data_IF_929398250999
#
_entry.id   IF_929398250999
#
_cell.length_a   1.000
_cell.length_b   1.000
_cell.length_c   1.000
_cell.angle_alpha   90.00
_cell.angle_beta   90.00
_cell.angle_gamma   90.00
#
_symmetry.space_group_name_H-M   'P 1'
#
loop_
_entity.id
_entity.type
_entity.pdbx_description
1 polymer ?
#
# COMPACT_ATOMS: atom_id res chain seq x y z
N UNK A 1 2.77 -2.91 -0.15
CA UNK A 1 2.12 -1.98 -1.50
C UNK A 1 0.88 -1.41 -0.55
N UNK A 2 1.16 0.24 -1.29
CA UNK A 2 0.33 1.40 -1.03
C UNK A 2 -1.42 1.57 -2.23
N UNK A 3 -2.21 1.23 -2.08
CA UNK A 3 -2.82 2.44 -3.31
C UNK A 3 -3.74 3.46 -2.94
N UNK A 4 -3.64 5.12 -3.90
CA UNK A 4 -3.98 5.92 -3.05
C UNK A 4 -5.07 6.35 -4.45
N UNK A 5 -5.49 7.59 -4.63
CA UNK A 5 -5.92 8.57 -5.90
C UNK A 5 -5.32 9.66 -6.46
N UNK A 6 -5.29 9.92 -7.49
CA UNK A 6 -4.65 10.89 -8.11
C UNK A 6 -5.84 12.42 -8.26
N UNK A 7 -5.53 13.33 -8.94
CA UNK A 7 -6.80 14.52 -8.71
C UNK A 7 -8.16 14.36 -8.90
N UNK A 8 -8.28 13.01 -9.97
CA UNK A 8 -9.80 12.72 -10.88
C UNK A 8 -9.75 11.48 -10.72
N UNK A 9 -11.14 11.34 -11.60
CA UNK A 9 -11.55 10.00 -11.89
C UNK A 9 -11.52 8.63 -10.38
N UNK A 10 -11.49 9.37 -8.91
CA UNK A 10 -10.84 8.18 -8.32
C UNK A 10 -12.26 8.18 -7.37
N UNK A 11 -12.74 6.95 -6.85
CA UNK A 11 -13.87 7.15 -5.76
C UNK A 11 -13.91 7.77 -4.75
N UNK A 12 -12.82 8.17 -3.88
CA UNK A 12 -12.71 8.94 -2.56
C UNK A 12 -12.14 10.15 -3.35
N UNK A 13 -12.87 11.24 -4.24
CA UNK A 13 -12.80 12.23 -4.27
C UNK A 13 -12.82 13.10 -3.43
N UNK A 14 -13.09 13.34 -2.20
CA UNK A 14 -13.15 13.83 -0.76
C UNK A 14 -11.96 13.65 0.11
N UNK A 15 -11.03 12.32 -0.30
CA UNK A 15 -9.71 12.49 0.61
C UNK A 15 -8.82 13.50 0.08
N UNK A 16 -7.89 13.86 0.95
CA UNK A 16 -6.47 14.16 0.48
C UNK A 16 -6.13 13.22 -1.08
N UNK A 17 -6.10 13.87 -2.00
CA UNK A 17 -5.89 12.93 -3.48
C UNK A 17 -4.66 13.62 -3.77
N UNK A 18 -3.80 12.99 -4.54
CA UNK A 18 -2.64 13.60 -4.88
C UNK A 18 -2.59 14.21 -6.33
N UNK A 19 -2.10 15.47 -6.39
CA UNK A 19 -2.00 16.66 -7.77
C UNK A 19 -1.08 16.08 -8.63
N UNK A 20 -0.42 16.79 -9.19
CA UNK A 20 0.05 16.46 -10.88
C UNK A 20 1.62 16.66 -9.88
N UNK A 21 2.10 16.85 -8.87
CA UNK A 21 3.36 17.23 -8.47
C UNK A 21 3.57 16.65 -7.52
N UNK A 22 2.47 16.25 -6.52
CA UNK A 22 2.41 15.56 -5.18
C UNK A 22 2.40 13.69 -5.32
N UNK A 23 2.11 13.15 -6.61
CA UNK A 23 1.78 11.92 -7.03
C UNK A 23 3.21 11.22 -7.51
N UNK A 24 4.29 12.16 -7.97
CA UNK A 24 5.66 11.62 -8.57
C UNK A 24 6.42 11.62 -7.41
N UNK A 25 6.56 12.53 -6.53
CA UNK A 25 7.17 12.61 -5.18
C UNK A 25 6.64 11.45 -4.34
N UNK A 26 5.31 10.65 -4.26
CA UNK A 26 5.15 9.75 -3.55
C UNK A 26 5.17 8.81 -3.86
N UNK A 27 5.49 8.32 -5.28
CA UNK A 27 5.75 7.22 -5.72
C UNK A 27 7.08 7.13 -5.62
N UNK A 28 8.00 7.87 -5.72
CA UNK A 28 9.12 8.02 -5.38
C UNK A 28 9.94 8.01 -3.99
N UNK A 29 8.61 8.43 -2.81
CA UNK A 29 9.08 8.29 -1.54
C UNK A 29 8.58 6.63 -1.28
N UNK A 30 7.59 6.32 -1.77
CA UNK A 30 7.14 4.56 -1.77
C UNK A 30 8.12 3.85 -2.42
N UNK A 31 8.82 3.81 -3.55
CA UNK A 31 9.83 2.91 -4.08
C UNK A 31 11.06 3.42 -3.54
N UNK A 32 11.64 3.98 -2.75
CA UNK A 32 12.86 4.32 -2.26
C UNK A 32 12.45 3.39 -1.08
N UNK A 33 11.68 3.20 -0.23
CA UNK A 33 11.17 1.94 0.85
C UNK A 33 10.66 0.53 0.77
N UNK A 34 11.23 0.38 -0.62
CA UNK A 34 10.60 -0.99 -1.50
C UNK A 34 8.85 -1.03 -1.72
N UNK A 35 8.11 -0.06 -1.38
CA UNK A 35 6.64 0.09 -1.20
C UNK A 35 6.16 0.09 -2.70
N UNK A 36 5.30 -0.62 -3.20
CA UNK A 36 4.74 -0.56 -4.66
C UNK A 36 3.31 0.42 -4.38
N UNK A 37 3.21 1.39 -5.21
CA UNK A 37 2.12 1.92 -5.63
C UNK A 37 1.01 1.92 -6.30
N UNK A 38 -0.31 1.69 -6.46
CA UNK A 38 -0.75 1.53 -7.01
C UNK A 38 -1.97 2.79 -7.26
N UNK A 39 -2.48 3.07 -8.50
CA UNK A 39 -3.06 4.41 -8.38
C UNK A 39 -4.77 4.00 -8.96
N UNK A 40 -5.61 4.80 -7.92
CA UNK A 40 -7.46 4.89 -8.40
C UNK A 40 -7.37 5.57 -9.68
N UNK A 41 -8.27 5.02 -10.90
CA UNK A 41 -8.74 5.68 -11.71
C UNK A 41 -10.17 4.47 -12.03
N UNK A 42 -10.63 4.49 -10.72
CA UNK A 42 -12.18 3.76 -10.47
C UNK A 42 -13.35 4.70 -10.24
N UNK A 43 -13.63 5.10 -11.23
CA UNK A 43 -15.11 5.38 -11.71
C UNK A 43 -15.51 5.18 -12.96
N UNK A 44 -16.91 5.50 -13.21
CA UNK A 44 -17.51 5.62 -14.59
C UNK A 44 -17.06 6.90 -15.07
N UNK A 45 -17.01 6.74 -16.95
CA UNK A 45 -16.20 7.96 -17.33
C UNK A 45 -17.04 8.14 -18.65
N UNK A 46 -17.86 9.34 -18.81
CA UNK A 46 -18.21 10.21 -19.61
C UNK A 46 -17.28 10.16 -21.01
N UNK A 47 -18.25 10.31 -22.22
CA UNK A 47 -17.70 10.96 -23.59
C UNK A 47 -16.92 12.17 -23.16
N UNK A 48 -17.31 13.15 -22.67
CA UNK A 48 -16.77 14.35 -22.79
C UNK A 48 -15.51 14.49 -21.75
N UNK A 49 -15.12 13.63 -20.57
CA UNK A 49 -13.93 13.64 -19.97
C UNK A 49 -13.29 12.56 -20.11
N UNK A 50 -13.39 11.90 -21.98
CA UNK A 50 -11.82 10.91 -22.14
C UNK A 50 -10.88 11.86 -22.53
N UNK A 51 -10.91 13.50 -22.53
CA UNK A 51 -9.31 13.86 -23.30
C UNK A 51 -8.78 14.18 -21.89
N UNK A 52 -9.63 14.41 -20.97
CA UNK A 52 -8.97 14.67 -19.35
C UNK A 52 -8.38 13.13 -18.65
N UNK A 53 -9.21 11.99 -18.88
CA UNK A 53 -9.05 11.01 -18.49
C UNK A 53 -7.41 10.53 -19.62
N UNK A 54 -7.23 10.76 -20.74
CA UNK A 54 -6.07 10.29 -21.40
C UNK A 54 -4.87 10.94 -20.83
N UNK A 55 -4.96 12.55 -20.53
CA UNK A 55 -4.17 13.33 -19.61
C UNK A 55 -3.65 12.81 -18.41
N UNK A 56 -4.45 12.22 -17.82
CA UNK A 56 -4.16 11.93 -16.21
C UNK A 56 -3.83 10.59 -16.81
N UNK A 57 -4.10 9.67 -17.74
CA UNK A 57 -2.88 8.46 -17.96
C UNK A 57 -1.94 8.40 -17.98
N UNK A 58 -1.55 9.24 -19.03
CA UNK A 58 -0.33 9.42 -19.37
C UNK A 58 0.63 10.23 -18.07
N UNK A 59 0.04 11.24 -17.23
CA UNK A 59 0.37 12.11 -16.29
C UNK A 59 0.92 10.28 -15.23
N UNK A 60 -0.45 9.66 -14.99
CA UNK A 60 0.54 8.43 -14.48
C UNK A 60 1.45 7.16 -14.60
N UNK A 61 1.37 7.09 -16.23
CA UNK A 61 2.19 6.28 -16.53
C UNK A 61 3.76 6.85 -16.51
N UNK A 62 3.62 7.64 -16.37
CA UNK A 62 5.24 8.83 -15.98
C UNK A 62 6.04 8.65 -14.96
N UNK A 63 5.01 8.58 -13.67
CA UNK A 63 5.27 8.03 -12.55
C UNK A 63 5.92 7.09 -12.32
N UNK A 64 5.24 5.73 -13.18
CA UNK A 64 6.06 5.16 -12.68
C UNK A 64 5.38 4.27 -11.53
N UNK A 65 4.24 4.56 -11.35
CA UNK A 65 2.92 3.12 -10.23
C UNK A 65 3.54 2.18 -11.19
N UNK A 66 3.38 1.61 -9.88
CA UNK A 66 3.54 -0.13 -10.15
C UNK A 66 1.99 -0.62 -10.82
N UNK A 67 0.85 -0.30 -10.44
CA UNK A 67 -0.41 -0.76 -11.13
C UNK A 67 -1.29 0.13 -11.16
N UNK A 68 -2.33 0.28 -11.82
CA UNK A 68 -3.63 0.88 -11.96
C UNK A 68 -5.05 0.75 -11.47
N UNK A 69 -6.08 1.26 -10.34
CA UNK A 69 -6.73 0.26 -10.54
C UNK A 69 -8.15 0.85 -10.90
N UNK A 70 -8.80 -0.06 -11.93
CA UNK A 70 -9.62 0.47 -12.55
C UNK A 70 -11.42 -0.19 -12.34
N UNK A 71 -12.19 0.83 -12.76
CA UNK A 71 -13.67 -0.06 -12.52
C UNK A 71 -14.43 0.07 -14.13
N UNK A 72 -13.95 1.07 -14.70
CA UNK A 72 -15.16 1.10 -16.61
C UNK A 72 -14.17 0.31 -17.39
N UNK A 73 -15.07 -0.87 -17.76
CA UNK A 73 -14.32 -1.44 -19.21
C UNK A 73 -13.64 -0.62 -20.21
N UNK A 74 -14.26 0.87 -20.41
CA UNK A 74 -13.90 1.49 -21.87
C UNK A 74 -12.14 1.57 -21.24
N UNK A 75 -12.05 2.65 -20.01
CA UNK A 75 -10.88 3.12 -19.25
C UNK A 75 -9.98 1.88 -19.33
N UNK A 76 -10.23 0.32 -19.05
CA UNK A 76 -9.80 -0.69 -18.79
C UNK A 76 -9.19 -1.66 -20.59
N UNK A 77 -9.71 -1.32 -21.28
CA UNK A 77 -9.52 -1.04 -22.88
C UNK A 77 -8.13 0.39 -23.23
N UNK A 78 -8.52 1.10 -23.01
CA UNK A 78 -7.94 2.34 -23.01
C UNK A 78 -6.15 1.95 -21.97
N UNK A 79 -5.98 1.95 -21.22
CA UNK A 79 -4.69 1.23 -20.30
C UNK A 79 -4.31 0.03 -21.08
N UNK A 80 -5.33 -0.82 -21.70
CA UNK A 80 -4.52 -2.10 -22.01
C UNK A 80 -3.96 -1.37 -23.40
N UNK A 81 -4.47 -0.80 -24.40
CA UNK A 81 -3.81 -0.51 -25.48
C UNK A 81 -3.00 0.86 -25.59
N UNK A 82 -3.11 1.72 -24.80
CA UNK A 82 -2.09 2.80 -24.84
C UNK A 82 -0.56 2.65 -23.78
N UNK A 83 -0.74 1.56 -22.59
CA UNK A 83 -0.01 0.96 -21.65
C UNK A 83 0.21 -0.53 -21.61
N UNK A 84 0.29 -1.30 -22.44
CA UNK A 84 -0.17 -2.72 -22.16
C UNK A 84 0.69 -3.35 -21.10
N UNK A 85 2.05 -2.89 -20.82
CA UNK A 85 2.95 -3.71 -19.99
C UNK A 85 2.43 -2.65 -18.49
N UNK A 86 1.85 -1.76 -18.32
CA UNK A 86 1.40 -1.43 -16.78
C UNK A 86 -0.10 -2.18 -16.34
N UNK A 87 0.51 -2.93 -15.48
CA UNK A 87 -0.48 -3.49 -14.61
C UNK A 87 -1.85 -3.32 -14.70
N UNK A 88 -2.92 -4.06 -14.43
CA UNK A 88 -4.43 -3.41 -14.33
C UNK A 88 -4.91 -4.01 -13.52
N UNK A 89 -5.65 -3.40 -12.33
CA UNK A 89 -6.59 -4.42 -11.40
C UNK A 89 -7.26 -3.74 -11.59
N UNK A 90 -8.79 -4.31 -11.81
CA UNK A 90 -10.32 -4.68 -11.46
C UNK A 90 -10.37 -3.81 -9.96
N UNK A 91 -10.97 -2.83 -10.18
CA UNK A 91 -11.59 -2.34 -8.33
C UNK A 91 -12.94 -3.20 -7.91
N UNK A 92 -13.11 -3.19 -6.79
CA UNK A 92 -13.86 -3.15 -5.66
C UNK A 92 -15.20 -2.85 -6.45
N UNK A 93 -15.13 -1.49 -7.23
CA UNK A 93 -16.09 -0.67 -7.75
C UNK A 93 -17.09 -1.70 -9.20
N UNK A 94 -16.66 -2.78 -9.60
CA UNK A 94 -16.74 -3.46 -10.58
C UNK A 94 -17.69 -4.61 -10.18
N UNK A 95 -17.87 -4.18 -8.30
CA UNK A 95 -18.67 -5.24 -8.20
C UNK A 95 -18.76 -7.32 -7.89
N UNK A 96 -17.80 -7.55 -8.68
CA UNK A 96 -17.66 -8.63 -9.15
C UNK A 96 -17.83 -10.01 -8.03
N UNK A 97 -18.95 -10.65 -7.93
CA UNK A 97 -19.49 -11.68 -7.10
C UNK A 97 -19.42 -12.89 -7.75
N UNK A 98 -19.54 -12.68 -9.06
CA UNK A 98 -19.38 -14.58 -9.69
C UNK A 98 -18.31 -14.85 -10.24
N UNK A 99 -17.96 -16.07 -10.76
CA UNK A 99 -16.84 -16.17 -11.41
C UNK A 99 -17.05 -15.73 -13.29
N UNK A 100 -18.19 -15.65 -13.67
CA UNK A 100 -18.42 -15.05 -15.24
C UNK A 100 -18.17 -13.82 -15.02
N UNK A 101 -18.22 -12.59 -14.00
CA UNK A 101 -18.07 -11.69 -14.08
C UNK A 101 -15.94 -11.35 -13.63
N UNK A 102 -15.93 -12.13 -13.06
CA UNK A 102 -14.29 -12.35 -12.52
C UNK A 102 -13.39 -12.67 -13.99
N UNK A 103 -13.89 -13.63 -14.78
CA UNK A 103 -13.15 -14.32 -16.08
C UNK A 103 -13.50 -13.02 -16.92
N UNK A 104 -14.61 -12.25 -17.27
CA UNK A 104 -14.76 -11.16 -18.19
C UNK A 104 -13.41 -10.45 -17.71
N UNK A 105 -13.18 -10.37 -16.69
CA UNK A 105 -12.43 -8.93 -16.16
C UNK A 105 -10.68 -9.64 -16.18
N UNK A 106 -10.65 -10.55 -16.37
CA UNK A 106 -9.40 -11.50 -16.83
C UNK A 106 -8.90 -11.50 -18.13
N UNK A 107 -10.70 -11.72 -19.15
CA UNK A 107 -10.25 -11.46 -20.40
C UNK A 107 -9.94 -9.73 -20.92
N UNK A 108 -10.55 -9.16 -20.06
CA UNK A 108 -10.16 -7.41 -20.62
C UNK A 108 -8.45 -7.25 -20.29
N UNK A 109 -7.67 -8.22 -19.39
CA UNK A 109 -5.91 -8.07 -19.29
C UNK A 109 -6.12 -7.63 -17.96
N UNK A 110 -7.14 -7.89 -16.99
CA UNK A 110 -6.77 -7.36 -15.16
C UNK A 110 -6.05 -8.44 -14.99
N UNK A 111 -4.77 -8.17 -14.50
CA UNK A 111 -3.73 -9.15 -13.95
C UNK A 111 -4.60 -9.29 -12.05
N UNK A 112 -4.92 -8.89 -11.76
CA UNK A 112 -6.17 -8.63 -10.39
C UNK A 112 -7.50 -8.13 -10.11
N UNK A 113 -8.14 -8.70 -9.61
CA UNK A 113 -9.13 -8.62 -9.43
C UNK A 113 -9.91 -8.48 -7.75
N UNK A 114 -10.38 -7.55 -7.55
CA UNK A 114 -10.45 -6.98 -6.16
C UNK A 114 -12.37 -7.82 -6.48
N UNK A 115 -12.18 -8.88 -5.35
CA UNK A 115 -13.91 -9.35 -5.50
C UNK A 115 -14.54 -8.98 -4.30
N UNK A 116 -15.88 -8.85 -4.53
CA UNK A 116 -17.27 -8.00 -3.77
C UNK A 116 -16.74 -8.72 -2.39
N UNK A 117 -17.02 -7.95 -1.38
CA UNK A 117 -16.65 -7.77 0.18
C UNK A 117 -18.01 -8.88 0.93
N UNK A 118 -19.13 -9.09 -0.06
CA UNK A 118 -20.65 -9.56 0.09
C UNK A 118 -20.56 -11.02 0.31
N UNK A 119 -19.22 -11.73 -0.17
CA UNK A 119 -18.87 -13.35 -0.57
C UNK A 119 -18.50 -13.64 0.68
N UNK A 120 -19.04 -15.07 0.84
CA UNK A 120 -18.45 -16.09 1.29
C UNK A 120 -17.08 -16.96 1.31
N UNK A 121 -16.39 -17.05 2.10
CA UNK A 121 -15.05 -17.81 2.17
C UNK A 121 -15.55 -19.58 0.62
N UNK A 122 -16.47 -19.57 0.54
CA UNK A 122 -16.11 -20.88 -0.44
C UNK A 122 -16.94 -20.26 -1.79
N UNK A 123 -17.35 -19.07 -1.69
CA UNK A 123 -17.66 -18.46 -3.39
C UNK A 123 -16.12 -17.75 -3.66
N UNK A 124 -15.48 -16.85 -2.82
CA UNK A 124 -14.18 -16.56 -3.07
C UNK A 124 -13.16 -18.07 -3.54
N UNK A 125 -13.05 -19.44 -3.10
CA UNK A 125 -12.58 -20.08 -3.44
C UNK A 125 -13.11 -20.35 -4.83
N UNK A 126 -13.73 -20.72 -4.81
CA UNK A 126 -14.68 -20.85 -6.79
C UNK A 126 -14.60 -20.16 -7.91
N UNK A 127 -13.84 -18.75 -6.88
CA UNK A 127 -13.70 -17.82 -8.27
C UNK A 127 -12.21 -17.80 -8.64
N UNK A 128 -11.52 -17.79 -6.79
CA UNK A 128 -10.14 -17.72 -7.19
C UNK A 128 -9.16 -18.85 -7.91
N UNK A 129 -9.95 -20.39 -7.50
CA UNK A 129 -9.31 -21.40 -8.11
C UNK A 129 -9.52 -21.51 -9.88
N UNK A 130 -10.20 -21.08 -10.26
CA UNK A 130 -10.85 -20.64 -11.53
C UNK A 130 -10.02 -19.36 -12.65
N UNK A 131 -9.51 -18.34 -11.57
CA UNK A 131 -8.46 -17.42 -12.43
C UNK A 131 -7.19 -18.22 -12.71
N UNK A 132 -6.62 -17.93 -13.94
CA UNK A 132 -5.25 -18.48 -14.42
C UNK A 132 -4.45 -17.73 -15.09
N UNK A 133 -4.62 -16.18 -14.84
CA UNK A 133 -3.62 -15.20 -15.16
C UNK A 133 -4.12 -13.47 -14.55
N UNK A 134 -5.35 -13.99 -13.27
CA UNK A 134 -5.09 -13.09 -12.84
C UNK A 134 -5.38 -13.59 -11.50
N UNK A 135 -4.83 -13.08 -10.26
CA UNK A 135 -4.91 -13.10 -9.00
C UNK A 135 -6.36 -12.32 -8.04
N UNK A 136 -6.41 -12.97 -7.36
CA UNK A 136 -8.43 -12.27 -6.71
C UNK A 136 -7.33 -11.70 -4.98
N UNK A 137 -7.96 -10.63 -5.53
CA UNK A 137 -7.70 -9.56 -4.04
C UNK A 137 -9.19 -9.41 -3.52
N UNK A 138 -9.10 -9.85 -1.74
CA UNK A 138 -10.30 -9.84 -1.14
C UNK A 138 -10.17 -8.67 0.00
N UNK A 139 -10.92 -7.73 0.42
CA UNK A 139 -10.68 -6.69 1.37
C UNK A 139 -10.53 -7.86 2.59
N UNK A 140 -9.98 -7.77 3.69
CA UNK A 140 -9.82 -7.94 5.39
C UNK A 140 -10.05 -7.18 6.53
N UNK A 141 -9.72 -5.87 6.30
CA UNK A 141 -10.73 -5.06 6.89
C UNK A 141 -10.51 -3.71 6.84
N UNK A 142 -12.00 -3.23 7.77
CA UNK A 142 -12.29 -1.69 7.75
C UNK A 142 -13.61 -1.59 7.30
N UNK A 143 -14.07 -0.55 6.81
CA UNK A 143 -15.64 -0.19 6.74
C UNK A 143 -16.63 -1.18 5.51
N UNK A 144 -17.86 -1.85 5.97
CA UNK A 144 -18.55 -2.34 5.15
C UNK A 144 -19.36 -1.09 4.39
N UNK A 145 -19.33 -1.35 3.42
CA UNK A 145 -21.29 -1.08 2.26
C UNK A 145 -22.04 -1.31 2.62
N UNK A 146 -23.14 -0.48 2.91
CA UNK A 146 -24.23 -1.45 3.14
C UNK A 146 -25.21 -1.72 1.47
N UNK A 147 -24.63 -1.17 0.17
CA UNK A 147 -24.61 -1.78 -1.30
C UNK A 147 -23.65 -2.22 -1.30
N UNK A 148 -24.19 -3.65 -2.26
CA UNK A 148 -23.11 -4.33 -2.86
C UNK A 148 -22.11 -2.99 -4.00
N UNK A 149 -20.81 -3.71 -2.91
CA UNK A 149 -19.71 -3.55 -3.53
C UNK A 149 -19.46 -1.30 -3.69
N UNK A 150 -20.40 -0.80 -2.99
CA UNK A 150 -20.78 0.42 -3.64
C UNK A 150 -21.65 1.21 -4.44
N UNK A 151 -22.07 -0.04 -5.06
CA UNK A 151 -23.24 0.26 -6.30
C UNK A 151 -24.49 0.65 -5.54
N UNK A 152 -24.35 2.19 -4.90
CA UNK A 152 -25.57 2.57 -4.41
C UNK A 152 -25.86 3.88 -4.35
N UNK A 153 -27.18 4.53 -5.08
CA UNK A 153 -27.26 5.45 -5.29
C UNK A 153 -28.25 6.51 -4.69
N UNK A 154 -28.04 6.05 -2.62
CA UNK A 154 -28.83 6.90 -1.80
C UNK A 154 -28.00 8.78 -1.70
N UNK A 155 -26.86 8.21 -1.94
CA UNK A 155 -26.51 9.53 -1.57
C UNK A 155 -26.59 10.33 -3.01
N UNK A 156 -27.05 9.74 -4.10
CA UNK A 156 -27.43 11.04 -5.02
C UNK A 156 -28.82 11.51 -4.99
N UNK A 157 -29.76 10.18 -5.05
CA UNK A 157 -31.41 10.45 -4.37
C UNK A 157 -31.50 11.60 -3.26
N UNK A 158 -30.87 11.49 -2.30
CA UNK A 158 -30.99 12.66 -1.10
C UNK A 158 -30.51 13.58 -0.89
N UNK A 159 -29.03 14.20 -2.18
CA UNK A 159 -28.17 15.35 -1.64
C UNK A 159 -27.63 15.32 -2.94
N UNK A 160 -28.34 14.61 -4.25
CA UNK A 160 -27.23 14.69 -5.62
C UNK A 160 -26.03 14.39 -5.70
N UNK A 161 -25.44 13.86 -4.73
CA UNK A 161 -24.11 13.63 -4.51
C UNK A 161 -23.80 11.64 -4.92
N UNK A 162 -23.00 11.55 -6.33
CA UNK A 162 -22.66 10.42 -6.23
C UNK A 162 -21.47 9.76 -5.50
N UNK A 163 -22.10 8.62 -5.25
CA UNK A 163 -21.43 7.47 -4.38
C UNK A 163 -20.35 7.00 -5.21
N UNK A 164 -20.69 6.81 -6.86
CA UNK A 164 -19.41 5.87 -7.34
C UNK A 164 -18.36 6.76 -8.11
N UNK A 165 -18.79 8.12 -7.94
CA UNK A 165 -18.04 9.59 -7.86
C UNK A 165 -17.07 9.86 -7.51
N UNK A 166 -17.26 9.19 -5.99
CA UNK A 166 -16.05 9.36 -5.15
C UNK A 166 -16.82 10.41 -4.07
N UNK A 167 -18.00 10.76 -3.96
CA UNK A 167 -18.60 12.46 -3.72
C UNK A 167 -19.66 11.56 -2.41
N UNK A 168 -20.00 9.76 -1.78
CA UNK A 168 -20.62 9.24 -1.09
C UNK A 168 -20.71 10.38 0.28
N UNK A 169 -21.85 10.64 0.63
CA UNK A 169 -22.35 11.48 2.01
C UNK A 169 -22.50 10.87 3.20
N UNK A 170 -22.15 9.12 2.90
CA UNK A 170 -22.34 7.90 3.82
C UNK A 170 -24.60 8.07 4.82
N UNK A 171 -25.16 8.07 3.69
CA UNK A 171 -26.17 8.36 4.65
C UNK A 171 -26.98 7.01 5.12
N UNK A 172 -26.02 6.11 4.84
CA UNK A 172 -26.34 4.90 5.27
C UNK A 172 -26.15 4.87 6.69
N UNK A 173 -25.11 5.58 7.31
CA UNK A 173 -24.90 6.02 8.31
C UNK A 173 -25.25 6.88 9.69
N UNK A 174 -26.33 7.34 8.90
CA UNK A 174 -27.99 8.33 9.63
C UNK A 174 -28.56 7.42 10.49
N UNK A 175 -28.76 7.85 11.45
CA UNK A 175 -29.84 6.98 12.53
C UNK A 175 -31.48 6.96 11.91
N UNK A 176 -31.55 6.09 10.79
CA UNK A 176 -32.34 5.37 10.30
C UNK A 176 -32.93 4.46 11.31
N UNK A 177 -34.23 4.99 11.12
CA UNK A 177 -35.07 3.86 12.35
C UNK A 177 -36.21 2.85 11.62
N UNK A 178 -36.51 1.75 11.86
CA UNK A 178 -37.48 1.18 11.82
C UNK A 178 -38.09 -0.52 12.83
N UNK A 179 -39.17 -0.12 12.98
CA UNK A 179 -39.74 -0.32 14.05
C UNK A 179 -39.38 0.49 15.93
N UNK A 180 -38.56 -0.83 16.66
CA UNK A 180 -38.01 -0.52 17.63
C UNK A 180 -36.38 -0.85 17.55
N UNK A 181 -35.74 -0.72 16.39
CA UNK A 181 -34.34 -0.39 15.69
C UNK A 181 -34.15 1.19 15.54
N UNK A 182 -32.76 1.49 15.68
CA UNK A 182 -32.39 2.64 15.16
C UNK A 182 -30.53 1.92 14.45
N UNK A 183 -30.33 3.07 13.54
CA UNK A 183 -29.27 3.46 12.82
C UNK A 183 -28.93 1.51 11.48
N UNK A 184 -30.80 1.26 11.35
CA UNK A 184 -31.17 0.20 10.70
C UNK A 184 -30.25 0.00 9.37
N UNK A 185 -29.57 0.92 8.61
CA UNK A 185 -28.76 0.61 7.68
C UNK A 185 -27.39 0.80 7.93
N UNK A 186 -26.42 0.92 9.32
CA UNK A 186 -25.50 1.13 9.65
C UNK A 186 -24.70 -0.55 9.74
N UNK A 187 -23.58 -1.23 8.97
CA UNK A 187 -22.91 -2.31 9.21
C UNK A 187 -22.06 -1.71 10.41
N UNK A 188 -21.32 -2.54 11.06
CA UNK A 188 -20.13 -2.54 11.78
C UNK A 188 -19.12 -2.77 11.11
N UNK A 189 -18.18 -2.66 10.78
CA UNK A 189 -16.70 -2.85 10.46
C UNK A 189 -16.22 -4.16 10.45
N UNK A 190 -15.92 -4.34 9.11
CA UNK A 190 -15.37 -5.62 8.52
C UNK A 190 -13.96 -6.00 9.76
N UNK A 191 -13.51 -6.98 10.15
CA UNK A 191 -12.54 -7.52 10.49
C UNK A 191 -12.48 -9.40 9.53
N UNK A 192 -11.66 -9.87 9.10
CA UNK A 192 -11.63 -11.19 8.34
C UNK A 192 -9.83 -11.95 8.87
N UNK A 193 -8.90 -11.13 9.82
CA UNK A 193 -7.92 -11.29 10.40
C UNK A 193 -8.01 -12.70 10.64
N UNK A 194 -8.54 -12.76 11.37
CA UNK A 194 -8.94 -14.34 11.89
C UNK A 194 -8.68 -15.41 10.96
N UNK A 195 -9.78 -14.73 9.75
CA UNK A 195 -9.58 -16.00 8.87
C UNK A 195 -8.56 -15.70 7.76
N UNK A 196 -7.50 -14.76 8.07
CA UNK A 196 -6.46 -14.37 6.91
C UNK A 196 -6.11 -15.77 6.06
N UNK A 197 -5.38 -16.76 6.73
CA UNK A 197 -5.21 -18.46 6.62
C UNK A 197 -5.73 -18.70 5.91
N UNK A 198 -7.04 -19.13 6.32
CA UNK A 198 -8.54 -19.64 5.49
C UNK A 198 -8.29 -18.87 4.12
N UNK A 199 -8.45 -17.97 3.94
CA UNK A 199 -8.30 -17.10 2.54
C UNK A 199 -7.15 -17.34 1.31
N UNK A 200 -6.20 -17.08 2.21
CA UNK A 200 -4.84 -17.65 1.70
C UNK A 200 -5.07 -19.08 0.88
N UNK A 201 -5.39 -19.86 2.00
CA UNK A 201 -5.57 -21.47 1.01
C UNK A 201 -6.66 -21.57 0.20
N UNK A 202 -7.79 -20.73 0.26
CA UNK A 202 -8.93 -20.35 -0.37
C UNK A 202 -8.19 -19.61 -1.91
N UNK A 203 -7.14 -19.34 -1.90
CA UNK A 203 -6.80 -18.94 -3.38
C UNK A 203 -6.76 -17.22 -3.23
N UNK A 204 -7.06 -16.81 -2.75
CA UNK A 204 -6.54 -15.08 -2.21
C UNK A 204 -5.41 -14.55 -2.19
N UNK A 205 -4.93 -14.07 -3.18
CA UNK A 205 -3.36 -13.90 -3.23
C UNK A 205 -2.86 -12.22 -3.05
N UNK A 206 -3.61 -11.40 -2.35
CA UNK A 206 -3.56 -10.20 -1.76
C UNK A 206 -4.85 -10.20 -0.91
N UNK A 207 -4.23 -8.95 -0.05
CA UNK A 207 -5.09 -8.96 0.85
C UNK A 207 -5.18 -7.44 1.29
N UNK A 208 -6.56 -6.70 1.01
CA UNK A 208 -6.51 -5.28 1.09
C UNK A 208 -7.18 -4.66 2.51
N UNK A 209 -6.78 -3.59 2.73
CA UNK A 209 -7.31 -2.62 3.85
C UNK A 209 -7.73 -1.47 3.29
N UNK A 210 -8.75 -1.27 4.23
CA UNK A 210 -9.97 0.21 3.74
C UNK A 210 -9.45 0.83 4.77
N UNK A 211 -8.28 2.02 4.04
CA UNK A 211 -7.95 2.84 5.11
C UNK A 211 -7.69 4.17 4.75
N UNK A 212 -8.31 4.94 3.06
CA UNK A 212 -8.02 5.92 2.26
C UNK A 212 -8.48 7.14 3.56
N UNK A 213 -9.41 7.30 4.07
CA UNK A 213 -9.79 7.81 4.83
C UNK A 213 -9.66 8.36 6.37
N UNK A 214 -8.83 7.29 6.93
CA UNK A 214 -8.28 7.12 8.20
C UNK A 214 -7.13 7.46 8.47
N UNK A 215 -7.28 7.93 10.02
CA UNK A 215 -5.71 8.26 10.51
C UNK A 215 -4.24 7.31 10.05
N UNK A 216 -3.09 8.01 10.25
CA UNK A 216 -1.96 7.32 10.21
C UNK A 216 -1.54 5.73 11.11
N UNK A 217 -2.43 5.96 12.61
CA UNK A 217 -2.26 5.16 13.04
C UNK A 217 -2.81 3.83 12.89
N UNK A 218 -4.58 4.43 12.36
CA UNK A 218 -5.37 3.09 12.15
C UNK A 218 -4.35 2.06 10.80
N UNK A 219 -3.65 2.97 10.18
CA UNK A 219 -3.10 1.80 9.05
C UNK A 219 -2.21 1.08 9.73
N UNK A 220 -1.27 2.01 10.74
CA UNK A 220 0.00 1.59 10.99
C UNK A 220 -0.17 0.06 11.79
N UNK A 221 -1.80 0.43 12.92
CA UNK A 221 -2.30 -0.97 13.28
C UNK A 221 -2.65 -1.90 12.58
N UNK A 222 -3.46 -1.88 11.33
CA UNK A 222 -3.92 -2.99 10.74
C UNK A 222 -2.76 -3.18 10.06
N UNK A 223 -2.29 -2.81 9.45
CA UNK A 223 -0.95 -3.38 8.67
C UNK A 223 -0.59 -4.09 9.53
N UNK A 224 0.24 -3.98 10.84
CA UNK A 224 0.83 -4.82 11.58
C UNK A 224 0.04 -6.43 12.13
N UNK A 225 -1.15 -5.57 12.46
CA UNK A 225 -1.97 -7.22 13.11
C UNK A 225 -2.29 -7.98 12.08
N UNK A 226 -2.68 -7.76 10.54
CA UNK A 226 -2.09 -7.97 9.65
C UNK A 226 -1.29 -9.03 8.87
N UNK A 227 0.21 -8.39 9.39
CA UNK A 227 1.58 -9.13 9.30
C UNK A 227 1.17 -10.12 9.95
N UNK A 228 0.81 -9.77 11.79
CA UNK A 228 1.06 -11.22 12.44
C UNK A 228 -0.24 -12.06 12.13
N UNK A 229 -1.30 -11.86 11.89
CA UNK A 229 -2.20 -12.39 11.16
C UNK A 229 -1.71 -13.90 10.08
N UNK A 230 -1.49 -12.92 9.43
CA UNK A 230 -0.54 -13.85 8.27
C UNK A 230 0.34 -14.78 8.35
N UNK A 231 1.63 -14.84 9.44
CA UNK A 231 2.43 -15.26 9.93
C UNK A 231 1.82 -16.35 11.11
N UNK A 232 0.64 -16.42 11.92
CA UNK A 232 0.28 -17.15 12.58
C UNK A 232 0.59 -16.74 13.70
N UNK A 233 0.77 -15.49 14.28
CA UNK A 233 1.35 -14.05 15.04
C UNK A 233 -0.31 -14.16 15.96
N UNK A 234 -0.32 -13.63 17.55
CA UNK A 234 -1.22 -13.10 17.94
C UNK A 234 -1.69 -11.74 17.72
N UNK A 235 -2.45 -10.89 17.35
CA UNK A 235 -2.58 -9.35 17.20
C UNK A 235 -3.38 -9.30 18.32
N UNK A 236 -3.26 -7.77 18.76
CA UNK A 236 -4.02 -7.08 20.04
C UNK A 236 -5.60 -6.39 18.94
N UNK A 237 -6.46 -7.34 19.07
CA UNK A 237 -7.78 -6.88 18.10
C UNK A 237 -8.42 -5.37 19.38
N UNK A 238 -8.22 -5.65 20.15
CA UNK A 238 -9.09 -4.55 21.43
C UNK A 238 -7.60 -3.40 20.92
N UNK A 239 -7.03 -3.30 20.48
CA UNK A 239 -6.22 -2.03 20.14
C UNK A 239 -7.22 -1.60 18.77
N UNK A 240 -6.97 -2.78 17.53
CA UNK A 240 -8.02 -2.30 16.07
C UNK A 240 -9.42 -1.52 16.52
N UNK A 241 -10.26 -2.59 17.77
CA UNK A 241 -10.90 -2.21 17.97
C UNK A 241 -11.35 -0.37 18.44
N UNK A 242 -10.55 -0.26 19.51
CA UNK A 242 -10.21 1.35 20.00
C UNK A 242 -9.91 2.23 19.08
N UNK A 243 -8.88 2.11 18.40
CA UNK A 243 -8.69 2.81 17.00
C UNK A 243 -9.42 3.19 15.93
N UNK A 244 -9.97 2.28 15.58
CA UNK A 244 -11.42 2.75 15.04
C UNK A 244 -12.09 1.33 14.51
N UNK A 245 -13.67 1.53 15.44
CA UNK A 245 -14.61 0.72 14.82
C UNK A 245 -16.05 1.18 14.97
N UNK A 246 -17.10 0.34 14.31
CA UNK A 246 -18.88 0.60 14.61
C UNK A 246 -18.96 0.11 15.55
N UNK A 247 -18.83 0.04 17.10
CA UNK A 247 -19.68 -0.90 17.79
C UNK A 247 -18.62 -2.39 17.94
N UNK A 248 -17.20 -2.33 17.38
CA UNK A 248 -16.82 -3.75 16.89
C UNK A 248 -16.70 -4.01 15.61
N UNK A 249 -16.36 -5.56 15.32
CA UNK A 249 -16.27 -5.99 14.17
C UNK A 249 -17.14 -7.06 13.57
N UNK A 250 -17.42 -7.41 12.09
CA UNK A 250 -18.31 -8.47 11.68
C UNK A 250 -17.74 -9.39 10.59
N UNK A 251 -17.80 -10.27 10.16
CA UNK A 251 -17.21 -11.47 9.54
C UNK A 251 -18.32 -11.82 8.95
N UNK A 252 -19.69 -11.54 9.06
CA UNK A 252 -20.51 -12.14 8.45
C UNK A 252 -20.82 -12.53 7.00
N UNK A 253 -20.60 -11.68 6.07
CA UNK A 253 -20.90 -12.38 4.95
C UNK A 253 -19.39 -13.36 4.73
N UNK A 254 -17.96 -13.49 4.96
CA UNK A 254 -17.33 -14.46 4.92
C UNK A 254 -17.95 -15.24 5.24
N UNK A 255 -18.44 -15.68 6.44
CA UNK A 255 -19.08 -16.80 7.31
C UNK A 255 -20.51 -17.38 6.90
N UNK A 256 -21.30 -16.45 6.55
CA UNK A 256 -22.81 -16.74 5.75
C UNK A 256 -23.76 -16.00 7.04
N UNK A 257 -23.10 -15.88 7.93
CA UNK A 257 -24.02 -15.63 9.10
C UNK A 257 -24.40 -14.26 8.77
N UNK A 258 -25.31 -13.86 7.93
CA UNK A 258 -25.99 -12.32 7.55
C UNK A 258 -27.01 -12.36 8.28
N UNK A 259 -26.94 -11.52 9.30
CA UNK A 259 -28.03 -11.75 10.87
C UNK A 259 -27.83 -9.93 11.73
N UNK A 260 -28.96 -9.87 12.21
CA UNK A 260 -28.89 -8.40 13.33
C UNK A 260 -27.69 -8.19 13.85
N UNK A 261 -26.62 -9.10 13.98
CA UNK A 261 -25.34 -9.27 14.56
C UNK A 261 -24.15 -8.48 13.88
N UNK A 262 -24.70 -7.89 12.52
CA UNK A 262 -23.47 -7.16 11.51
C UNK A 262 -24.13 -5.64 11.87
N UNK A 263 -24.85 -5.58 11.63
CA UNK A 263 -25.61 -3.87 12.20
C UNK A 263 -24.37 -2.92 13.72
N UNK A 264 -24.22 -1.70 13.44
CA UNK A 264 -23.71 -1.16 14.43
C UNK A 264 -23.02 0.16 14.45
N UNK A 265 -22.74 1.07 15.02
CA UNK A 265 -22.73 2.27 14.79
C UNK A 265 -21.62 3.33 15.38
N UNK A 266 -20.84 4.20 15.73
CA UNK A 266 -20.17 4.93 16.44
C UNK A 266 -20.57 5.24 17.17
N UNK A 267 -19.97 4.62 18.65
CA UNK A 267 -20.69 5.62 19.52
C UNK A 267 -19.57 7.09 20.10
N UNK A 268 -20.02 7.30 21.54
CA UNK A 268 -18.63 8.49 21.90
C UNK A 268 -17.60 7.50 22.85
N UNK A 269 -18.59 6.60 23.26
CA UNK A 269 -17.41 5.67 24.11
C UNK A 269 -16.34 4.69 22.86
N UNK A 270 -16.76 4.62 21.42
CA UNK A 270 -15.78 4.35 20.86
C UNK A 270 -14.69 5.73 20.22
N UNK A 271 -15.19 6.66 20.20
CA UNK A 271 -14.49 7.92 19.73
C UNK A 271 -13.48 7.87 21.09
N UNK A 272 -13.58 7.88 22.37
CA UNK A 272 -13.03 8.03 23.32
C UNK A 272 -11.58 6.87 23.56
N UNK A 273 -12.16 5.84 23.47
CA UNK A 273 -11.52 4.83 23.09
C UNK A 273 -9.89 4.88 22.40
N UNK A 274 -10.26 5.64 21.43
CA UNK A 274 -9.54 5.80 20.24
C UNK A 274 -7.99 6.65 20.73
N UNK A 275 -8.61 7.85 21.74
CA UNK A 275 -7.41 8.62 21.99
C UNK A 275 -6.52 7.95 23.08
N UNK A 276 -6.87 6.68 23.54
CA UNK A 276 -6.00 6.30 24.21
C UNK A 276 -5.11 5.44 24.09
N UNK A 277 -5.13 5.07 22.52
CA UNK A 277 -3.91 4.02 21.80
C UNK A 277 -3.26 5.14 20.60
N UNK A 278 -3.45 6.05 20.43
CA UNK A 278 -2.91 6.95 19.31
C UNK A 278 -1.76 7.18 19.36
N UNK A 279 -1.28 7.51 21.04
CA UNK A 279 0.07 7.83 21.17
C UNK A 279 1.08 6.75 20.79
N UNK A 280 0.71 5.29 21.28
CA UNK A 280 1.20 4.20 21.60
C UNK A 280 1.35 3.64 19.57
N UNK A 281 0.52 3.58 19.24
CA UNK A 281 0.23 3.83 17.16
C UNK A 281 1.06 4.16 16.70
N UNK A 282 1.36 5.74 17.00
CA UNK A 282 2.40 6.46 16.50
C UNK A 282 3.66 6.61 16.14
N UNK A 283 4.20 5.52 17.50
CA UNK A 283 5.20 5.05 17.96
C UNK A 283 5.91 4.08 16.50
N UNK A 284 4.78 3.42 15.70
CA UNK A 284 5.04 2.74 15.25
C UNK A 284 5.53 3.13 13.58
N UNK A 285 5.22 4.30 13.48
CA UNK A 285 5.88 4.76 12.31
C UNK A 285 6.44 6.21 12.29
N UNK A 286 6.94 6.69 13.92
CA UNK A 286 7.82 7.97 14.08
C UNK A 286 8.70 7.89 13.57
N UNK A 287 9.42 6.76 13.27
CA UNK A 287 11.42 6.93 12.81
C UNK A 287 11.21 5.30 11.63
N UNK A 288 11.99 5.72 10.76
CA UNK A 288 12.47 5.19 10.01
C UNK A 288 12.97 3.71 10.32
N UNK A 289 12.31 2.88 9.80
CA UNK A 289 12.83 1.51 10.59
C UNK A 289 12.84 1.10 9.26
N UNK A 290 14.50 0.44 8.74
CA UNK A 290 15.33 -0.21 8.42
C UNK A 290 14.90 -1.84 7.58
N UNK A 291 14.78 -1.82 6.64
CA UNK A 291 13.73 -3.01 5.59
C UNK A 291 14.19 -3.54 4.51
N UNK A 292 14.99 -2.59 4.17
CA UNK A 292 15.55 -2.84 2.54
C UNK A 292 16.82 -3.32 2.81
N UNK A 293 17.53 -4.71 2.46
CA UNK A 293 18.40 -5.61 2.90
C UNK A 293 19.31 -4.55 1.59
N UNK A 294 21.06 -4.36 1.96
CA UNK A 294 21.56 -3.98 1.45
C UNK A 294 23.08 -4.38 1.94
N UNK A 295 23.84 -4.59 0.46
CA UNK A 295 25.26 -5.13 0.69
C UNK A 295 26.27 -3.84 0.50
N UNK A 296 27.10 -3.72 1.19
CA UNK A 296 28.19 -3.01 1.41
C UNK A 296 30.11 -3.47 1.26
N UNK A 297 30.46 -2.92 0.09
CA UNK A 297 32.18 -3.48 0.07
C UNK A 297 32.66 -2.02 -0.49
N UNK A 298 33.60 -2.56 0.70
CA UNK A 298 34.87 -0.98 1.09
C UNK A 298 36.02 -1.35 0.22
N UNK A 299 36.63 -0.38 -0.53
CA UNK A 299 38.08 -0.88 -0.84
C UNK A 299 38.84 0.62 -0.60
N UNK A 300 40.23 0.35 0.15
CA UNK A 300 40.79 1.53 0.44
C UNK A 300 42.34 0.45 -0.25
N UNK A 301 42.51 1.59 -1.48
CA UNK A 301 44.00 1.33 -1.78
C UNK A 301 44.86 2.56 -1.15
N UNK A 302 46.39 2.77 -2.04
CA UNK A 302 47.05 3.63 -1.71
C UNK A 302 46.96 4.91 -2.13
N UNK A 303 45.61 5.42 -3.20
CA UNK A 303 45.41 6.48 -3.56
C UNK A 303 43.60 6.64 -3.40
N UNK A 304 43.15 5.84 -3.18
CA UNK A 304 41.65 6.39 -3.85
C UNK A 304 40.90 5.23 -2.19
N UNK A 305 39.97 5.62 -1.52
CA UNK A 305 38.82 5.03 -1.38
C UNK A 305 37.51 5.13 -1.66
N UNK A 306 37.27 3.91 -1.51
CA UNK A 306 35.44 3.76 -2.31
C UNK A 306 34.56 2.92 -2.04
N UNK A 307 33.25 2.87 -1.79
CA UNK A 307 32.14 2.26 -0.99
C UNK A 307 31.15 2.32 -1.59
N UNK A 308 30.98 0.77 -2.33
CA UNK A 308 29.57 0.31 -3.29
C UNK A 308 28.98 -0.24 -2.46
N UNK A 309 27.48 0.04 -2.61
CA UNK A 309 26.29 -0.28 -2.05
C UNK A 309 25.70 -0.74 -2.66
N UNK A 310 24.80 -1.57 -2.48
CA UNK A 310 23.69 -2.50 -3.72
C UNK A 310 22.54 -3.24 -2.79
N UNK A 311 21.13 -3.09 -3.44
CA UNK A 311 20.23 -3.77 -2.82
C UNK A 311 19.93 -4.66 -3.79
N UNK A 312 20.87 -5.25 -4.77
CA UNK A 312 20.05 -6.70 -5.79
C UNK A 312 19.89 -5.84 -6.49
N UNK A 313 18.99 -5.00 -7.39
CA UNK A 313 18.56 -4.39 -8.58
C UNK A 313 19.55 -3.14 -8.83
N UNK A 314 19.73 -2.61 -7.77
CA UNK A 314 20.59 -1.05 -7.85
C UNK A 314 22.36 -1.35 -7.82
N UNK A 315 22.64 -0.32 -7.80
CA UNK A 315 24.56 -0.29 -7.18
C UNK A 315 24.74 0.97 -7.39
N UNK A 316 25.45 1.07 -6.67
CA UNK A 316 26.13 2.71 -6.42
C UNK A 316 28.10 2.64 -5.89
N UNK A 317 28.65 3.22 -6.98
CA UNK A 317 30.07 3.30 -5.92
C UNK A 317 30.29 4.91 -5.80
N UNK A 318 30.77 5.35 -4.87
CA UNK A 318 31.34 6.87 -4.58
C UNK A 318 32.66 6.45 -4.28
N UNK A 319 33.53 7.42 -4.54
CA UNK A 319 34.73 7.61 -4.56
C UNK A 319 35.05 9.01 -3.05
N UNK A 320 35.63 8.61 -2.23
CA UNK A 320 36.07 9.34 -1.18
C UNK A 320 37.25 9.91 -1.53
N UNK A 321 37.48 10.93 0.04
CA UNK A 321 39.28 11.42 -0.02
C UNK A 321 40.56 10.12 -0.37
N UNK A 322 41.42 10.74 -0.34
CA UNK A 322 42.85 9.71 -0.38
C UNK A 322 43.06 9.20 0.84
N UNK A 323 43.68 7.95 1.45
CA UNK A 323 44.00 7.41 2.43
C UNK A 323 45.43 8.43 2.74
N UNK A 324 45.58 8.56 4.33
CA UNK A 324 46.92 9.10 4.62
C UNK A 324 47.49 7.94 4.95
N UNK A 325 48.90 7.77 5.30
CA UNK A 325 49.58 7.50 5.75
C UNK A 325 49.35 6.90 7.18
N UNK A 326 49.35 5.92 7.92
CA UNK A 326 49.13 5.78 9.22
C UNK A 326 50.41 5.86 10.22
N UNK A 327 50.12 6.70 10.87
CA UNK A 327 51.34 7.04 12.10
C UNK A 327 51.22 6.44 13.45
N UNK A 328 50.24 5.89 14.04
CA UNK A 328 50.07 5.23 14.96
C UNK A 328 48.96 3.84 14.95
N UNK A 329 47.98 3.96 13.95
CA UNK A 329 46.84 2.59 13.77
C UNK A 329 46.47 2.62 12.53
N UNK A 330 46.75 1.66 11.85
CA UNK A 330 46.13 1.78 10.22
C UNK A 330 44.61 1.23 10.48
N UNK A 331 43.80 1.84 9.50
CA UNK A 331 42.55 1.45 9.50
C UNK A 331 42.13 -0.31 9.30
N UNK A 332 41.87 -0.77 10.15
CA UNK A 332 41.49 -2.11 9.95
C UNK A 332 39.67 -2.60 9.10
N UNK A 333 39.37 -3.89 8.70
CA UNK A 333 38.07 -4.06 8.59
C UNK A 333 37.13 -3.98 9.13
N UNK A 334 37.20 -4.49 10.73
CA UNK A 334 36.72 -4.00 11.67
C UNK A 334 35.79 -2.88 12.39
N UNK A 335 36.95 -1.75 11.90
CA UNK A 335 37.06 -0.41 12.50
C UNK A 335 36.37 0.21 11.26
N UNK A 336 36.31 -0.26 10.07
CA UNK A 336 35.40 0.38 8.59
C UNK A 336 34.11 0.00 8.66
N UNK A 337 33.74 -1.46 8.86
CA UNK A 337 32.35 -2.00 9.51
C UNK A 337 31.93 -1.31 10.18
N UNK A 338 32.58 -0.99 11.40
CA UNK A 338 31.73 -0.34 12.47
C UNK A 338 31.34 1.25 12.51
N UNK A 339 31.94 1.75 11.40
CA UNK A 339 31.44 2.79 10.90
C UNK A 339 30.51 3.13 9.56
N UNK A 340 30.35 2.16 8.96
CA UNK A 340 29.69 2.09 7.45
C UNK A 340 28.52 1.46 7.60
N UNK A 341 28.33 0.57 8.35
CA UNK A 341 27.15 -0.48 8.73
C UNK A 341 26.20 0.76 9.58
N UNK A 342 26.22 1.47 10.02
CA UNK A 342 25.42 2.33 10.66
C UNK A 342 24.34 3.18 9.36
N UNK A 343 23.13 2.37 9.42
CA UNK A 343 22.21 3.08 8.44
C UNK A 343 20.92 3.60 9.07
N UNK A 344 21.07 4.20 10.45
CA UNK A 344 20.20 4.84 11.24
C UNK A 344 19.63 5.82 10.17
N UNK A 345 18.30 6.19 10.36
CA UNK A 345 17.71 7.07 9.91
C UNK A 345 17.65 6.97 8.22
N UNK A 346 17.58 5.67 7.83
CA UNK A 346 17.52 5.10 6.48
C UNK A 346 16.58 4.10 6.45
N UNK A 347 16.04 4.00 5.04
CA UNK A 347 15.25 2.35 5.28
C UNK A 347 16.24 1.02 4.70
N UNK A 348 17.47 1.57 4.97
CA UNK A 348 18.40 0.25 4.59
C UNK A 348 19.18 -0.08 6.08
N UNK A 349 19.08 -1.88 5.74
CA UNK A 349 19.61 -3.16 6.72
C UNK A 349 20.52 -3.66 5.87
N UNK A 350 21.98 -2.97 6.64
CA UNK A 350 22.96 -4.36 5.77
C UNK A 350 22.95 -5.34 5.61
N UNK A 351 23.05 -6.02 4.83
CA UNK A 351 22.97 -7.56 5.14
C UNK A 351 24.44 -8.05 4.84
N UNK A 352 25.07 -8.08 3.99
CA UNK A 352 26.38 -8.38 3.63
C UNK A 352 27.50 -7.01 4.10
N UNK A 353 28.72 -7.25 4.37
CA UNK A 353 29.71 -6.09 4.35
C UNK A 353 31.06 -6.82 4.18
N UNK A 354 31.67 -5.80 3.04
CA UNK A 354 33.55 -6.85 2.35
C UNK A 354 34.09 -5.56 3.09
N UNK A 355 35.56 -5.67 2.72
CA UNK A 355 36.42 -4.56 3.28
C UNK A 355 37.86 -5.29 2.70
N UNK A 356 38.24 -4.23 1.65
CA UNK A 356 39.76 -4.44 1.00
C UNK A 356 40.55 -3.19 1.34
N UNK A 357 41.36 -3.84 2.00
CA UNK A 357 42.21 -2.37 2.77
C UNK A 357 43.68 -3.23 2.93
N UNK A 358 44.28 -1.73 1.80
CA UNK A 358 45.77 -1.85 1.63
C UNK A 358 46.61 -1.26 2.84
N UNK A 359 46.81 -1.78 3.38
CA UNK A 359 48.13 -2.13 4.60
C UNK A 359 48.81 -0.82 5.15
N UNK A 360 48.85 -0.44 5.99
CA UNK A 360 49.72 0.92 6.03
C UNK A 360 49.37 2.28 6.17
N UNK A 361 47.78 2.44 5.77
CA UNK A 361 46.83 3.57 5.85
C UNK A 361 45.40 3.35 6.65
N UNK A 362 45.34 4.90 6.58
CA UNK A 362 44.43 4.96 7.77
C UNK A 362 43.38 6.12 6.66
N UNK A 363 42.14 6.38 7.04
CA UNK A 363 40.69 7.04 6.41
C UNK A 363 40.06 7.31 8.41
N UNK A 364 40.15 8.58 8.26
CA UNK A 364 38.95 8.97 9.24
C UNK A 364 37.42 8.77 9.68
N UNK A 365 37.32 8.78 10.29
CA UNK A 365 35.86 7.87 11.06
C UNK A 365 35.05 9.47 10.08
N UNK A 366 35.06 10.48 10.13
CA UNK A 366 34.39 11.50 9.49
C UNK A 366 34.54 11.35 7.85
N UNK A 367 35.39 10.44 7.16
CA UNK A 367 35.76 10.47 5.82
C UNK A 367 34.70 9.37 5.28
N UNK A 368 35.21 8.11 6.28
CA UNK A 368 34.19 6.90 6.11
C UNK A 368 32.36 7.23 6.16
N UNK A 369 32.58 8.19 7.09
CA UNK A 369 30.74 8.60 7.80
C UNK A 369 30.28 9.48 6.08
N UNK A 370 31.07 10.26 5.21
CA UNK A 370 30.64 10.89 4.38
C UNK A 370 30.60 10.17 3.49
N UNK A 371 31.41 9.03 2.85
CA UNK A 371 31.19 7.98 1.90
C UNK A 371 29.56 7.54 2.40
N UNK A 372 29.31 6.64 3.33
CA UNK A 372 28.47 5.88 3.83
C UNK A 372 26.87 6.87 3.18
N UNK A 373 27.09 7.83 3.84
CA UNK A 373 25.77 8.79 3.52
C UNK A 373 25.85 9.26 2.66
N UNK A 374 26.64 9.40 1.35
CA UNK A 374 27.09 9.80 -0.03
C UNK A 374 26.14 8.55 -1.10
N UNK A 375 26.83 7.50 -0.58
CA UNK A 375 26.93 6.27 -1.33
C UNK A 375 25.02 5.70 -0.82
N UNK A 376 24.51 5.52 0.55
CA UNK A 376 23.17 5.82 0.72
C UNK A 376 22.10 6.41 0.09
N UNK A 377 22.49 7.75 0.40
CA UNK A 377 21.80 8.74 -0.43
C UNK A 377 21.49 8.78 -2.42
N UNK A 378 22.85 8.37 -2.58
CA UNK A 378 22.76 7.79 -4.42
C UNK A 378 21.96 6.52 -4.83
N UNK A 379 22.14 5.71 -3.67
CA UNK A 379 21.15 4.29 -4.10
C UNK A 379 20.14 4.30 -4.09
N UNK A 380 19.59 5.23 -2.66
CA UNK A 380 18.27 5.77 -2.06
C UNK A 380 17.14 6.73 -3.57
N UNK A 381 18.35 7.48 -4.32
CA UNK A 381 17.60 8.29 -5.65
C UNK A 381 17.27 7.42 -6.65
N UNK A 382 18.52 6.52 -6.69
CA UNK A 382 18.45 5.01 -8.14
C UNK A 382 17.04 4.43 -7.68
N UNK A 383 16.72 4.14 -6.45
CA UNK A 383 15.38 3.28 -6.07
C UNK A 383 14.35 4.15 -6.33
N UNK A 384 14.20 5.06 -6.09
CA UNK A 384 13.29 5.69 -6.17
C UNK A 384 13.12 6.65 -7.46
N UNK A 385 14.02 6.39 -8.52
CA UNK A 385 13.74 7.26 -9.93
C UNK A 385 12.67 6.70 -10.69
N UNK A 386 11.73 7.03 -11.14
CA UNK A 386 10.79 7.22 -11.95
C UNK A 386 11.08 5.96 -13.12
N UNK A 387 10.64 4.91 -13.10
CA UNK A 387 10.78 4.17 -14.41
C UNK A 387 9.57 4.09 -15.37
N UNK A 388 9.06 5.37 -15.83
CA UNK A 388 7.72 5.36 -16.68
C UNK A 388 7.60 4.53 -17.96
N UNK A 389 6.39 4.11 -18.10
CA UNK A 389 5.68 3.15 -18.58
C UNK A 389 6.08 3.25 -20.27
N UNK A 390 6.10 2.53 -20.83
CA UNK A 390 6.57 2.85 -22.85
C UNK A 390 4.63 2.74 -23.36
N UNK A 391 4.73 4.18 -23.79
CA UNK A 391 3.31 4.21 -24.39
C UNK A 391 3.56 3.07 -26.03
N UNK A 392 2.35 2.56 -26.25
CA UNK A 392 1.90 1.47 -27.26
C UNK A 392 2.00 2.69 -29.04
#
# INVERSE_FOLDING_TARGET
>A
TVYLGAKNFNARRNAENFDDLALPETVKFCHERGTKVFVTVNTLVTDGEMDALIEEADAIAETGADAVILQDPAVMRLFRDRYPALPRHASTQTAVHDLDGALYLQDLGCETIVLARELTLSEMEKIASRLTTAGAEAFVHGAHCMSVSGACYLSAMLGGRSGNRGLCAQPCRLDWRCGKGDHVLSLKDMSLLRHAQEMADAGITTFKIEGRMKRPEYVAAVVTACREALTGETYDEDTLRAVFSRSGFTDGYLTGKRDKTMFGYRTKDDVQSADKVLKSLAALYEKETPRAGVSMAFSLTETESALTVSDGENARTVTGDAPEKAINRALDAASAEKNLVKTGGTPFAVTDFTADIAPGYMLPASALNALRREALSELLDARGAAKPWPRS
#
